data_IF_155548541820
#
_entry.id   IF_155548541820
#
_cell.length_a   1.000
_cell.length_b   1.000
_cell.length_c   1.000
_cell.angle_alpha   90.00
_cell.angle_beta   90.00
_cell.angle_gamma   90.00
#
_symmetry.space_group_name_H-M   'P 1'
#
loop_
_entity.id
_entity.type
_entity.pdbx_description
1 polymer ?
#
# COMPACT_ATOMS: atom_id res chain seq x y z
N UNK A 1 -19.57 -6.61 -11.20
CA UNK A 1 -19.27 -5.79 -10.33
C UNK A 1 -17.41 -6.61 -9.87
N UNK A 2 -16.50 -6.19 -10.89
CA UNK A 2 -15.37 -6.92 -10.58
C UNK A 2 -15.07 -6.84 -8.69
N UNK A 3 -14.97 -7.67 -8.13
CA UNK A 3 -14.51 -7.48 -6.59
C UNK A 3 -13.17 -7.39 -7.02
N UNK A 4 -12.14 -6.66 -6.81
CA UNK A 4 -10.60 -6.56 -6.33
C UNK A 4 -10.55 -7.57 -5.27
N UNK A 5 -10.05 -9.16 -5.63
CA UNK A 5 -9.62 -9.90 -4.82
C UNK A 5 -8.26 -9.48 -4.46
N UNK A 6 -8.45 -8.83 -3.15
CA UNK A 6 -7.17 -8.85 -2.48
C UNK A 6 -6.96 -10.00 -2.10
N UNK A 7 -6.03 -10.62 -2.96
CA UNK A 7 -5.28 -12.12 -3.16
C UNK A 7 -4.15 -12.27 -1.90
N UNK A 8 -4.66 -12.99 -0.97
CA UNK A 8 -3.81 -13.59 -0.12
C UNK A 8 -4.51 -14.46 0.55
N UNK A 9 -4.18 -16.01 -0.40
CA UNK A 9 -4.69 -17.04 0.18
C UNK A 9 -3.52 -17.26 1.09
N UNK A 10 -3.63 -18.54 2.15
CA UNK A 10 -2.65 -18.77 2.99
C UNK A 10 -1.47 -19.48 2.31
N UNK A 11 -0.30 -19.36 2.90
CA UNK A 11 0.82 -20.12 2.57
C UNK A 11 0.70 -21.52 1.27
N UNK A 12 -0.22 -22.16 0.35
CA UNK A 12 -0.28 -22.86 -0.64
C UNK A 12 1.16 -22.64 -1.49
N UNK A 13 2.10 -23.08 -1.30
CA UNK A 13 3.08 -23.00 -3.15
C UNK A 13 2.28 -23.22 -3.95
N UNK A 14 1.26 -22.11 -4.26
CA UNK A 14 0.81 -22.60 -5.60
C UNK A 14 1.96 -21.24 -6.25
N UNK A 15 2.85 -21.28 -7.15
CA UNK A 15 2.98 -20.48 -7.50
C UNK A 15 2.23 -19.97 -8.80
N UNK A 16 1.80 -18.68 -8.60
CA UNK A 16 1.32 -17.88 -10.20
C UNK A 16 2.42 -17.94 -11.19
N UNK A 17 2.23 -19.05 -11.88
CA UNK A 17 3.36 -19.45 -13.19
C UNK A 17 2.58 -18.62 -14.30
N UNK A 18 3.05 -17.30 -14.54
CA UNK A 18 2.67 -16.95 -15.83
C UNK A 18 3.33 -17.70 -16.87
N UNK A 19 1.85 -18.15 -17.48
CA UNK A 19 2.65 -19.09 -18.96
C UNK A 19 3.91 -18.24 -19.93
N UNK A 20 3.89 -19.08 -20.03
CA UNK A 20 5.90 -18.16 -21.01
C UNK A 20 5.17 -17.50 -22.49
N UNK A 21 3.62 -17.98 -23.09
CA UNK A 21 2.80 -17.42 -24.08
C UNK A 21 2.08 -15.88 -23.60
N UNK A 22 1.89 -15.75 -22.29
CA UNK A 22 0.90 -14.24 -21.46
C UNK A 22 2.10 -13.36 -21.43
N UNK A 23 3.18 -13.65 -21.15
CA UNK A 23 4.61 -12.86 -20.80
C UNK A 23 5.22 -12.35 -21.97
N UNK A 24 5.23 -13.07 -23.10
CA UNK A 24 5.76 -12.99 -24.68
C UNK A 24 4.97 -12.28 -25.65
N UNK A 25 3.77 -12.25 -24.99
CA UNK A 25 2.65 -11.60 -25.83
C UNK A 25 1.95 -12.29 -26.90
N UNK A 26 2.68 -13.99 -27.06
CA UNK A 26 2.54 -14.50 -28.65
C UNK A 26 0.97 -15.24 -28.50
N UNK A 27 0.49 -15.08 -27.40
CA UNK A 27 -1.03 -15.29 -27.57
C UNK A 27 -2.22 -13.90 -27.89
N UNK A 28 -1.19 -12.88 -27.91
CA UNK A 28 -1.59 -11.18 -28.76
C UNK A 28 -1.70 -11.11 -30.47
N UNK A 29 -1.04 -12.23 -30.65
CA UNK A 29 -0.90 -12.16 -32.07
C UNK A 29 -2.05 -13.88 -32.57
N UNK A 30 -2.93 -14.20 -31.65
CA UNK A 30 -3.60 -15.28 -32.11
C UNK A 30 -4.76 -14.41 -32.23
N UNK A 31 -5.57 -14.74 -33.40
CA UNK A 31 -6.97 -13.96 -33.82
C UNK A 31 -7.58 -14.45 -33.11
N UNK A 32 -8.22 -13.21 -32.45
CA UNK A 32 -9.45 -13.63 -31.54
C UNK A 32 -10.58 -14.02 -32.03
N UNK A 33 -11.02 -15.26 -32.03
CA UNK A 33 -11.90 -15.84 -32.43
C UNK A 33 -13.60 -15.63 -31.35
N UNK A 34 -14.40 -14.58 -32.09
CA UNK A 34 -15.36 -13.68 -31.12
C UNK A 34 -16.05 -15.33 -30.44
N UNK A 35 -16.20 -16.42 -30.47
CA UNK A 35 -17.05 -17.22 -29.92
C UNK A 35 -16.15 -17.81 -28.71
N UNK A 36 -15.05 -17.70 -28.65
CA UNK A 36 -14.75 -17.79 -27.16
C UNK A 36 -14.18 -17.14 -26.14
N UNK A 37 -15.25 -17.08 -25.26
CA UNK A 37 -15.26 -16.22 -24.14
C UNK A 37 -13.93 -16.86 -23.17
N UNK A 38 -13.11 -15.68 -23.24
CA UNK A 38 -11.53 -16.31 -21.63
C UNK A 38 -12.20 -16.08 -20.39
N UNK A 39 -12.65 -16.89 -20.10
CA UNK A 39 -12.85 -16.52 -18.03
C UNK A 39 -11.65 -16.35 -17.38
N UNK A 40 -11.05 -15.46 -17.77
CA UNK A 40 -9.66 -14.90 -17.04
C UNK A 40 -9.88 -15.23 -15.51
N UNK A 41 -9.38 -16.12 -14.82
CA UNK A 41 -9.32 -16.03 -13.03
C UNK A 41 -8.07 -15.35 -13.14
N UNK A 42 -7.86 -14.11 -13.39
CA UNK A 42 -6.59 -13.21 -13.26
C UNK A 42 -6.89 -11.88 -12.94
N UNK A 43 -6.56 -11.01 -12.05
CA UNK A 43 -6.73 -9.92 -12.14
C UNK A 43 -6.32 -8.91 -13.26
N UNK A 44 -6.44 -8.64 -14.25
CA UNK A 44 -6.32 -7.54 -15.11
C UNK A 44 -6.94 -8.10 -16.45
N UNK A 45 -7.74 -7.01 -17.31
CA UNK A 45 -8.44 -7.07 -18.69
C UNK A 45 -7.92 -5.97 -19.61
N UNK A 46 -7.90 -6.69 -20.99
CA UNK A 46 -7.25 -6.34 -21.50
C UNK A 46 -7.75 -5.82 -23.11
N UNK A 47 -8.09 -4.65 -24.16
CA UNK A 47 -8.63 -4.65 -25.03
C UNK A 47 -8.06 -4.79 -26.40
N UNK A 48 -8.70 -4.69 -27.64
CA UNK A 48 -7.47 -5.19 -28.53
C UNK A 48 -7.45 -4.28 -29.79
N UNK A 49 -5.53 -4.51 -29.75
CA UNK A 49 -5.27 -4.06 -31.66
C UNK A 49 -4.99 -2.76 -31.79
N UNK A 50 -3.33 -2.21 -31.93
CA UNK A 50 -2.49 -2.02 -33.25
C UNK A 50 -1.20 -2.20 -33.08
N UNK A 51 -0.10 -2.71 -33.61
CA UNK A 51 0.64 -2.90 -33.85
C UNK A 51 1.54 -2.00 -32.97
N UNK A 52 2.49 -2.20 -32.00
CA UNK A 52 3.51 -1.18 -31.62
C UNK A 52 4.89 -1.53 -31.73
N UNK A 53 5.52 -0.02 -31.08
CA UNK A 53 7.03 -0.17 -31.02
C UNK A 53 7.46 0.58 -30.41
N UNK A 54 6.88 -0.05 -28.72
CA UNK A 54 6.79 0.67 -27.68
C UNK A 54 8.16 0.20 -26.38
N UNK A 55 8.49 0.39 -26.34
CA UNK A 55 9.72 0.42 -25.09
C UNK A 55 9.57 0.36 -23.59
N UNK A 56 8.76 0.83 -23.69
CA UNK A 56 8.06 1.05 -21.99
C UNK A 56 8.48 -0.03 -21.27
N UNK A 57 8.18 -1.20 -21.15
CA UNK A 57 8.62 -2.61 -20.76
C UNK A 57 8.79 -3.62 -21.55
N UNK A 58 9.51 -3.19 -22.96
CA UNK A 58 9.65 -4.89 -23.92
C UNK A 58 8.65 -5.76 -23.74
N UNK A 59 7.52 -5.32 -24.15
CA UNK A 59 6.30 -5.61 -24.66
C UNK A 59 5.67 -6.02 -23.36
N UNK A 60 5.23 -5.60 -22.45
CA UNK A 60 4.64 -6.46 -20.95
C UNK A 60 3.12 -5.27 -20.92
N UNK A 61 2.80 -4.37 -22.37
CA UNK A 61 1.74 -4.15 -21.89
C UNK A 61 0.90 -4.37 -23.21
N UNK A 62 -0.62 -4.05 -23.15
CA UNK A 62 -1.05 -3.85 -24.04
C UNK A 62 -1.21 -2.90 -25.41
N UNK A 63 -1.12 -2.82 -26.56
CA UNK A 63 -1.37 -2.22 -27.83
C UNK A 63 -2.02 -0.63 -27.31
N UNK A 64 -1.30 0.67 -27.14
CA UNK A 64 -1.80 1.54 -26.75
C UNK A 64 -1.82 2.33 -25.44
N UNK A 65 -1.17 1.73 -24.92
CA UNK A 65 -0.43 2.22 -23.77
C UNK A 65 0.81 3.09 -23.67
N UNK A 66 0.53 3.88 -24.73
CA UNK A 66 2.31 5.00 -24.69
C UNK A 66 2.65 5.46 -24.02
N UNK A 67 4.31 5.64 -23.89
CA UNK A 67 4.36 6.43 -23.21
C UNK A 67 4.23 8.22 -22.76
N UNK A 68 3.69 8.58 -23.86
CA UNK A 68 3.03 9.89 -24.06
C UNK A 68 1.55 9.78 -22.52
N UNK A 69 1.12 8.73 -22.23
CA UNK A 69 -0.13 8.25 -20.88
C UNK A 69 0.46 8.74 -20.00
N UNK A 70 1.96 8.66 -19.53
CA UNK A 70 1.99 9.32 -18.14
C UNK A 70 3.52 9.76 -18.74
N UNK A 71 3.27 11.01 -18.57
CA UNK A 71 5.01 11.58 -18.53
C UNK A 71 5.40 11.31 -17.47
N UNK A 72 4.73 11.50 -16.21
CA UNK A 72 5.36 11.17 -15.28
C UNK A 72 5.02 9.67 -15.03
N UNK A 73 5.93 8.80 -14.71
CA UNK A 73 5.95 7.18 -14.78
C UNK A 73 5.22 6.26 -13.16
N UNK A 74 5.81 7.66 -12.37
CA UNK A 74 5.20 7.01 -11.31
C UNK A 74 4.24 7.57 -10.46
N UNK A 75 3.15 7.97 -11.81
CA UNK A 75 1.77 8.60 -11.61
C UNK A 75 0.45 7.90 -11.96
N UNK A 76 0.53 6.13 -12.28
CA UNK A 76 0.35 5.68 -13.06
C UNK A 76 -1.15 4.78 -12.07
N UNK A 77 -1.24 3.98 -11.18
CA UNK A 77 -1.94 3.96 -10.36
C UNK A 77 -2.86 5.09 -9.64
N UNK A 78 -1.66 6.41 -9.31
CA UNK A 78 -2.44 7.44 -9.21
C UNK A 78 -3.83 7.94 -9.74
N UNK A 79 -3.22 7.48 -11.25
CA UNK A 79 -4.36 8.36 -12.03
C UNK A 79 -5.50 7.31 -12.65
N UNK A 80 -4.89 6.24 -12.71
CA UNK A 80 -6.38 5.06 -12.94
C UNK A 80 -7.47 4.66 -12.01
N UNK A 81 -6.47 4.73 -10.34
CA UNK A 81 -7.21 4.36 -9.18
C UNK A 81 -7.87 5.44 -8.70
N UNK A 82 -8.21 6.67 -8.85
CA UNK A 82 -8.89 7.79 -8.73
C UNK A 82 -10.32 7.67 -9.64
N UNK A 83 -9.94 7.57 -11.29
CA UNK A 83 -10.42 7.30 -12.23
C UNK A 83 -11.64 5.84 -12.46
N UNK A 84 -10.88 5.14 -11.38
CA UNK A 84 -11.78 3.52 -11.83
C UNK A 84 -12.48 3.15 -10.48
N UNK A 85 -11.40 3.82 -9.64
CA UNK A 85 -12.15 3.29 -7.87
C UNK A 85 -13.11 4.69 -7.06
N UNK A 86 -14.48 4.70 -8.05
CA UNK A 86 -15.29 5.29 -6.76
C UNK A 86 -16.08 4.52 -5.35
N UNK A 87 -15.96 4.55 -4.45
CA UNK A 87 -16.87 4.16 -3.36
C UNK A 87 -18.54 4.27 -3.55
N UNK A 88 -19.28 3.51 -3.71
CA UNK A 88 -20.86 3.61 -3.38
C UNK A 88 -21.18 4.28 -2.65
N UNK A 89 -22.06 5.14 -2.63
CA UNK A 89 -22.93 6.12 -1.19
C UNK A 89 -22.96 5.27 0.19
N UNK A 90 -22.75 3.39 -0.03
CA UNK A 90 -22.98 2.63 0.91
C UNK A 90 -21.20 2.72 1.90
N UNK A 91 -20.46 2.60 1.21
CA UNK A 91 -19.44 2.71 1.64
C UNK A 91 -18.85 4.24 1.95
N UNK A 92 -19.04 4.79 0.81
CA UNK A 92 -18.97 6.78 1.44
C UNK A 92 -19.52 6.97 2.32
N UNK A 93 -20.73 6.36 3.35
CA UNK A 93 -21.43 6.87 4.37
C UNK A 93 -20.77 6.36 5.16
N UNK A 94 -19.93 5.46 5.03
CA UNK A 94 -18.98 4.79 5.96
C UNK A 94 -17.59 5.77 5.85
N UNK A 95 -17.40 6.16 5.64
CA UNK A 95 -15.62 6.64 5.15
C UNK A 95 -16.11 8.21 6.14
N UNK A 96 -17.50 8.89 5.48
CA UNK A 96 -17.76 10.45 5.90
C UNK A 96 -18.03 10.27 7.04
N UNK A 97 -18.59 9.52 7.84
CA UNK A 97 -19.38 9.44 9.06
C UNK A 97 -18.09 8.85 10.06
N UNK A 98 -17.11 8.45 9.76
CA UNK A 98 -15.95 7.87 10.35
C UNK A 98 -14.77 9.25 10.54
N UNK A 99 -14.71 9.77 9.28
CA UNK A 99 -13.78 10.76 9.15
C UNK A 99 -14.26 12.05 9.83
N UNK A 100 -15.38 12.41 10.07
CA UNK A 100 -16.47 13.22 10.67
C UNK A 100 -15.94 13.34 12.32
N UNK A 101 -16.58 12.20 12.68
CA UNK A 101 -16.51 11.76 13.89
C UNK A 101 -14.69 11.96 15.18
N UNK A 102 -13.94 11.51 14.20
CA UNK A 102 -12.74 10.87 14.79
C UNK A 102 -11.63 11.69 14.27
N UNK A 103 -11.47 11.71 12.66
CA UNK A 103 -10.12 12.62 12.05
C UNK A 103 -10.55 14.29 12.13
N UNK A 104 -11.91 14.82 11.63
CA UNK A 104 -11.51 16.04 11.04
C UNK A 104 -11.97 17.50 11.94
N UNK A 105 -11.66 16.93 13.68
CA UNK A 105 -10.89 18.14 14.58
C UNK A 105 -9.39 17.76 14.46
N UNK A 106 -9.24 17.31 14.14
CA UNK A 106 -7.42 16.92 13.82
C UNK A 106 -6.25 18.14 13.66
N UNK A 107 -5.30 18.59 13.73
CA UNK A 107 -4.62 19.79 12.97
C UNK A 107 -3.66 18.75 12.17
N UNK A 108 -3.05 17.60 12.46
CA UNK A 108 -2.65 16.55 11.62
C UNK A 108 -3.42 15.39 11.96
N UNK A 109 -3.39 14.26 10.86
CA UNK A 109 -3.64 13.09 10.48
C UNK A 109 -2.82 12.03 10.32
N UNK A 110 -2.88 11.26 10.84
CA UNK A 110 -1.80 9.80 10.50
C UNK A 110 -1.86 8.19 10.25
N UNK A 111 -2.41 8.28 9.29
CA UNK A 111 -2.50 6.50 8.44
C UNK A 111 -1.26 5.78 9.13
N UNK A 112 -1.52 4.46 10.11
CA UNK A 112 -0.87 3.62 9.86
C UNK A 112 -1.36 2.15 10.00
N UNK A 113 -1.20 1.96 8.78
CA UNK A 113 -1.68 0.64 8.09
C UNK A 113 -0.28 -0.80 8.81
N UNK A 114 -0.98 -1.96 9.22
CA UNK A 114 -0.28 -2.71 10.13
C UNK A 114 -1.27 -4.06 9.26
N UNK A 115 -0.16 -4.84 8.66
CA UNK A 115 -0.34 -5.78 7.90
C UNK A 115 0.78 -6.94 8.66
N UNK A 116 0.15 -7.78 9.97
CA UNK A 116 0.88 -9.11 9.97
C UNK A 116 -0.38 -10.05 10.07
N UNK A 117 0.56 -11.33 9.17
CA UNK A 117 -0.14 -11.92 9.33
C UNK A 117 -0.99 -13.29 10.64
N UNK A 118 0.06 -12.68 11.50
CA UNK A 118 -0.58 -13.47 12.71
C UNK A 118 -1.42 -12.87 13.68
N UNK A 119 -2.79 -14.00 13.88
CA UNK A 119 -3.34 -13.06 14.67
C UNK A 119 -3.51 -12.67 16.11
N UNK A 120 -1.80 -12.77 17.04
CA UNK A 120 -1.42 -12.69 17.99
C UNK A 120 -0.56 -10.92 17.28
N UNK A 121 -1.04 -9.62 17.82
CA UNK A 121 0.02 -8.40 17.68
C UNK A 121 1.31 -9.09 18.42
N UNK A 122 2.46 -8.93 17.65
CA UNK A 122 3.90 -9.54 18.28
C UNK A 122 4.45 -7.36 18.63
N UNK A 123 4.72 -7.56 19.94
CA UNK A 123 5.30 -6.71 20.26
C UNK A 123 6.66 -6.09 19.59
N UNK A 124 7.06 -6.47 19.08
CA UNK A 124 8.36 -5.94 17.93
C UNK A 124 7.54 -4.90 17.19
N UNK A 125 6.25 -5.33 16.33
CA UNK A 125 5.78 -4.42 15.24
C UNK A 125 5.64 -2.97 16.53
N UNK A 126 4.91 -3.05 17.47
CA UNK A 126 4.82 -2.32 18.04
C UNK A 126 5.75 -0.91 18.39
N UNK A 127 6.87 -1.50 18.73
CA UNK A 127 8.10 -1.31 19.02
C UNK A 127 8.93 -0.43 17.71
N UNK A 128 8.59 -1.21 16.83
CA UNK A 128 9.15 -0.60 15.35
C UNK A 128 8.16 0.44 14.62
N UNK A 129 7.00 0.48 15.38
CA UNK A 129 5.98 1.67 14.57
C UNK A 129 6.66 2.83 15.28
N UNK A 130 6.62 2.66 16.60
CA UNK A 130 7.13 3.59 17.85
C UNK A 130 8.40 4.52 17.29
N UNK A 131 9.19 3.45 16.90
CA UNK A 131 10.63 4.20 16.76
C UNK A 131 10.82 4.41 15.12
N UNK A 132 10.01 4.01 14.20
CA UNK A 132 9.65 4.85 12.64
C UNK A 132 9.23 6.14 12.88
N UNK A 133 7.95 6.05 13.59
CA UNK A 133 7.48 7.47 13.47
C UNK A 133 7.65 8.73 14.20
N UNK A 134 8.78 8.16 15.22
CA UNK A 134 9.76 9.09 16.00
C UNK A 134 11.08 9.94 15.27
N UNK A 135 11.49 8.37 14.95
CA UNK A 135 13.03 8.92 14.43
C UNK A 135 12.53 9.90 12.69
N UNK A 136 11.15 9.33 12.54
CA UNK A 136 10.65 10.45 10.98
C UNK A 136 10.51 11.36 11.22
N UNK A 137 9.63 11.63 12.66
CA UNK A 137 9.17 12.82 12.70
C UNK A 137 7.57 13.12 12.11
N UNK A 138 7.01 11.69 12.25
CA UNK A 138 5.72 11.50 11.67
C UNK A 138 4.58 11.90 12.91
N UNK A 139 4.88 11.18 14.12
CA UNK A 139 4.87 10.84 15.47
C UNK A 139 6.13 11.20 16.46
N UNK A 140 5.37 12.15 17.58
CA UNK A 140 6.25 12.76 18.28
C UNK A 140 6.72 11.60 19.70
N UNK A 141 7.93 12.37 20.32
CA UNK A 141 7.95 11.60 21.41
C UNK A 141 7.90 11.51 22.73
N UNK A 142 7.61 10.56 23.50
CA UNK A 142 7.12 10.62 24.82
C UNK A 142 7.73 10.95 25.89
N UNK A 143 7.96 11.70 26.92
CA UNK A 143 8.30 12.07 27.34
C UNK A 143 8.44 10.99 29.10
N UNK A 144 9.89 10.28 29.01
CA UNK A 144 10.25 9.61 30.59
C UNK A 144 10.68 10.28 31.23
N UNK A 145 9.93 11.34 32.03
CA UNK A 145 10.24 11.91 33.22
C UNK A 145 8.80 12.08 33.83
N UNK A 146 8.84 11.52 34.78
CA UNK A 146 7.99 11.93 35.95
C UNK A 146 8.20 13.43 36.77
N UNK A 147 7.28 14.32 35.91
CA UNK A 147 7.54 15.42 35.85
C UNK A 147 6.76 16.36 35.19
N UNK A 148 5.16 16.71 35.39
CA UNK A 148 4.22 17.81 34.46
C UNK A 148 5.07 18.58 33.40
N UNK A 149 5.04 18.11 32.20
CA UNK A 149 5.42 19.11 30.97
C UNK A 149 5.13 20.71 31.24
N UNK A 150 6.38 21.50 31.68
CA UNK A 150 6.07 22.80 31.96
C UNK A 150 5.38 23.73 30.04
N UNK A 151 4.28 23.33 30.27
CA UNK A 151 3.67 24.13 28.88
C UNK A 151 3.08 25.30 28.96
N UNK A 152 4.20 26.19 28.02
CA UNK A 152 3.98 27.56 27.68
C UNK A 152 2.66 27.68 26.72
N UNK A 153 2.03 28.43 26.92
CA UNK A 153 0.80 28.59 26.77
C UNK A 153 0.54 29.08 25.00
N UNK A 154 1.34 27.71 24.03
CA UNK A 154 1.04 27.63 23.08
C UNK A 154 -0.13 26.96 22.56
N UNK A 155 -1.04 26.66 21.69
CA UNK A 155 -2.23 25.90 21.33
C UNK A 155 -1.36 24.04 20.63
N UNK A 156 -2.05 23.74 21.51
CA UNK A 156 -0.96 22.57 21.40
C UNK A 156 -1.56 21.79 20.43
N UNK A 157 -0.83 21.70 19.59
CA UNK A 157 -1.60 20.44 18.50
C UNK A 157 -2.17 19.66 18.61
N UNK A 158 -3.26 18.91 17.51
CA UNK A 158 -3.96 17.55 17.57
C UNK A 158 -4.23 17.12 16.91
N UNK A 159 -3.58 15.43 17.64
CA UNK A 159 -2.71 14.72 16.16
C UNK A 159 -3.97 13.86 16.01
N UNK A 160 -4.90 13.12 15.63
CA UNK A 160 -5.46 11.89 15.19
C UNK A 160 -4.64 10.69 14.10
N UNK A 161 -4.10 9.86 15.33
CA UNK A 161 -4.03 8.20 14.52
C UNK A 161 -5.05 7.49 14.13
N UNK A 162 -5.04 7.05 13.11
CA UNK A 162 -5.78 6.05 12.44
C UNK A 162 -4.77 5.06 11.99
N UNK A 163 -5.20 3.51 13.11
CA UNK A 163 -4.76 2.53 12.75
C UNK A 163 -5.64 1.63 12.21
N UNK A 164 -5.39 1.22 11.12
CA UNK A 164 -6.00 0.04 10.44
C UNK A 164 -5.16 -1.60 10.52
N UNK A 165 -5.93 -2.62 10.98
CA UNK A 165 -5.21 -3.60 11.22
C UNK A 165 -6.31 -4.83 11.47
N UNK A 166 -6.15 -5.97 11.45
CA UNK A 166 -6.32 -7.14 11.58
C UNK A 166 -6.95 -7.77 12.80
N UNK A 167 -6.02 -6.92 14.15
CA UNK A 167 -5.82 -6.93 15.10
C UNK A 167 -5.91 -6.00 15.70
N UNK A 168 -6.79 -5.45 17.24
CA UNK A 168 -7.11 -4.56 17.65
C UNK A 168 -6.17 -4.27 18.50
N UNK A 169 -5.09 -5.50 19.47
CA UNK A 169 -4.16 -4.90 20.35
C UNK A 169 -3.00 -4.00 19.68
N UNK A 170 -2.54 -3.83 18.26
CA UNK A 170 -1.56 -2.85 17.70
C UNK A 170 -2.15 -1.66 18.57
N UNK A 171 -3.96 -0.98 18.40
CA UNK A 171 -4.26 0.27 18.59
C UNK A 171 -4.08 0.30 19.90
N UNK A 172 -4.58 -0.76 20.76
CA UNK A 172 -4.73 -0.85 22.58
C UNK A 172 -3.41 -0.52 22.61
N UNK A 173 -2.55 -1.04 22.38
CA UNK A 173 -1.02 -0.57 22.87
C UNK A 173 -0.43 0.76 22.63
N UNK A 174 -0.63 1.21 21.19
CA UNK A 174 -0.10 2.43 20.93
C UNK A 174 -1.10 3.34 21.48
N UNK A 175 -2.44 3.18 21.63
CA UNK A 175 -3.45 3.99 22.29
C UNK A 175 -2.71 4.38 23.91
N UNK A 176 -2.49 3.15 24.77
CA UNK A 176 -2.65 3.24 26.14
C UNK A 176 -1.11 3.59 26.48
N UNK A 177 -0.32 3.54 25.41
CA UNK A 177 1.00 4.22 25.49
C UNK A 177 0.83 6.35 25.54
N UNK A 178 0.20 6.57 24.38
CA UNK A 178 -0.40 7.83 24.47
C UNK A 178 -0.92 8.45 25.51
N UNK A 179 -1.80 7.64 26.46
CA UNK A 179 -2.61 7.67 27.55
C UNK A 179 -2.06 7.98 28.46
N UNK A 180 -0.89 7.46 28.75
CA UNK A 180 -0.25 7.31 30.02
C UNK A 180 1.21 8.00 29.54
N UNK A 181 1.62 8.09 28.74
CA UNK A 181 2.66 9.53 28.63
C UNK A 181 2.79 10.68 27.96
N UNK A 182 2.69 11.76 28.60
CA UNK A 182 2.86 13.49 27.48
C UNK A 182 3.72 12.82 26.85
N UNK A 183 3.57 13.42 25.18
CA UNK A 183 4.40 14.09 24.31
C UNK A 183 5.34 15.13 24.72
N UNK A 184 6.73 14.99 24.43
CA UNK A 184 7.69 15.97 24.78
C UNK A 184 7.15 17.63 24.30
N UNK A 185 6.52 17.57 23.58
CA UNK A 185 6.35 18.90 22.84
C UNK A 185 4.96 19.13 23.16
N UNK A 186 4.28 18.39 23.87
CA UNK A 186 2.58 19.05 24.65
C UNK A 186 1.45 19.08 23.53
N UNK A 187 2.04 18.24 22.26
CA UNK A 187 0.71 18.19 21.41
C UNK A 187 -0.19 16.80 22.17
N UNK A 188 -1.45 16.68 21.84
CA UNK A 188 -2.47 15.84 22.16
C UNK A 188 -2.59 14.76 21.24
N UNK A 189 -2.08 13.41 21.51
CA UNK A 189 -2.78 12.16 20.40
C UNK A 189 -3.74 11.22 20.72
N UNK A 190 -4.48 11.48 19.97
CA UNK A 190 -5.81 10.58 19.97
C UNK A 190 -5.55 9.14 18.90
N UNK A 191 -5.50 7.83 19.37
CA UNK A 191 -5.49 6.91 18.64
C UNK A 191 -6.87 6.78 18.18
N UNK A 192 -6.98 5.65 16.76
CA UNK A 192 -8.39 5.28 16.60
C UNK A 192 -8.27 4.10 15.57
N UNK A 193 -9.35 2.56 15.87
CA UNK A 193 -9.36 1.83 14.87
C UNK A 193 -10.79 1.18 14.34
N UNK A 194 -10.85 1.92 12.79
CA UNK A 194 -12.34 1.51 12.72
C UNK A 194 -12.88 0.84 12.49
N UNK A 195 -12.08 -0.88 12.82
CA UNK A 195 -12.56 -2.88 12.59
C UNK A 195 -11.49 -3.44 13.23
N UNK A 196 -11.79 -4.34 13.39
CA UNK A 196 -10.90 -5.22 14.02
C UNK A 196 -12.07 -7.04 13.48
N UNK A 197 -11.84 -7.17 12.18
CA UNK A 197 -11.70 -8.17 11.57
C UNK A 197 -11.16 -9.89 12.04
N UNK A 198 -10.08 -9.82 12.94
CA UNK A 198 -9.02 -10.77 13.08
C UNK A 198 -8.75 -11.77 12.46
N UNK A 199 -9.32 -11.81 11.05
CA UNK A 199 -9.52 -13.18 10.15
C UNK A 199 -9.75 -12.62 8.35
N UNK A 200 -8.98 -12.52 7.67
CA UNK A 200 -9.24 -12.72 6.19
C UNK A 200 -10.45 -12.83 5.95
N UNK A 201 -11.40 -11.86 5.20
CA UNK A 201 -12.80 -13.14 4.89
C UNK A 201 -12.72 -12.46 3.46
N UNK A 202 -12.59 -12.51 2.48
CA UNK A 202 -13.00 -11.92 1.30
C UNK A 202 -13.83 -12.43 0.19
N UNK A 203 -14.44 -13.54 0.30
CA UNK A 203 -16.02 -13.56 0.32
C UNK A 203 -17.09 -13.12 0.62
N UNK A 204 -16.46 -12.29 1.93
CA UNK A 204 -17.92 -11.60 2.15
C UNK A 204 -18.04 -10.37 2.20
N UNK A 205 -18.95 -9.47 1.59
CA UNK A 205 -19.12 -8.45 1.13
C UNK A 205 -19.33 -7.61 2.24
N UNK A 206 -19.44 -7.79 3.50
CA UNK A 206 -19.40 -6.97 4.57
C UNK A 206 -17.95 -6.65 4.80
N UNK A 207 -17.14 -7.56 4.71
CA UNK A 207 -16.21 -7.68 5.42
C UNK A 207 -15.10 -6.70 4.12
N UNK A 208 -14.95 -6.77 3.12
CA UNK A 208 -14.77 -5.86 1.63
C UNK A 208 -15.19 -4.77 1.96
N UNK A 209 -16.40 -4.86 2.40
CA UNK A 209 -16.91 -2.85 2.54
C UNK A 209 -16.55 -2.18 3.34
N UNK A 210 -15.87 -3.28 5.47
CA UNK A 210 -15.28 -2.42 5.46
C UNK A 210 -13.83 -1.91 5.68
N UNK A 211 -13.07 -3.19 4.64
CA UNK A 211 -11.40 -3.14 4.34
C UNK A 211 -11.82 -1.84 3.28
N UNK A 212 -12.88 -1.77 2.24
CA UNK A 212 -12.56 -0.51 1.39
C UNK A 212 -12.58 0.48 1.99
N UNK A 213 -13.05 0.67 3.34
CA UNK A 213 -13.24 2.19 3.94
C UNK A 213 -12.32 2.15 4.60
N UNK A 214 -11.61 1.26 4.90
CA UNK A 214 -10.43 1.48 5.35
C UNK A 214 -9.01 1.87 4.79
N UNK A 215 -9.22 1.13 3.81
CA UNK A 215 -8.29 1.81 2.84
C UNK A 215 -8.06 3.18 2.27
N UNK A 216 -9.33 3.61 2.22
CA UNK A 216 -10.22 5.08 1.90
C UNK A 216 -9.74 6.38 2.87
N UNK A 217 -9.84 5.83 4.37
CA UNK A 217 -9.39 7.05 5.32
C UNK A 217 -8.70 6.52 5.43
N UNK A 218 -7.24 5.89 5.40
CA UNK A 218 -6.26 5.70 5.30
C UNK A 218 -5.48 6.74 4.15
N UNK A 219 -6.03 6.79 2.84
CA UNK A 219 -5.75 7.89 2.06
C UNK A 219 -6.24 8.97 2.02
N UNK A 220 -6.68 9.95 2.99
CA UNK A 220 -7.39 10.51 3.58
C UNK A 220 -6.26 11.56 4.84
N UNK A 221 -5.46 10.86 5.26
CA UNK A 221 -4.49 11.07 6.11
C UNK A 221 -3.52 12.09 5.36
N UNK A 222 -2.87 12.90 6.78
CA UNK A 222 -1.82 13.78 5.88
C UNK A 222 -0.26 12.99 5.95
N UNK A 223 0.11 12.29 7.10
CA UNK A 223 1.11 11.38 6.91
C UNK A 223 0.88 9.55 6.57
N UNK A 224 1.35 8.95 6.03
CA UNK A 224 1.15 7.46 6.09
C UNK A 224 1.57 6.73 6.37
N UNK A 225 2.23 5.40 7.28
CA UNK A 225 3.10 4.53 7.30
C UNK A 225 1.87 3.24 7.19
N UNK A 226 3.01 2.00 6.48
CA UNK A 226 2.66 1.03 5.39
C UNK A 226 3.30 0.03 5.85
N UNK A 227 2.57 -1.39 5.59
CA UNK A 227 3.53 -2.20 6.05
C UNK A 227 4.48 -3.08 4.88
N UNK A 228 5.40 -3.68 5.16
CA UNK A 228 6.05 -4.26 4.00
C UNK A 228 5.06 -5.24 2.74
N UNK A 229 4.81 -5.01 2.05
CA UNK A 229 4.22 -6.12 1.24
C UNK A 229 2.62 -6.42 0.82
N UNK A 230 2.47 -5.07 1.59
CA UNK A 230 0.97 -4.98 1.99
C UNK A 230 0.17 -4.15 0.41
N UNK A 231 -0.85 -5.15 0.08
CA UNK A 231 -1.25 -4.22 -1.59
C UNK A 231 -2.32 -3.59 -0.79
N UNK A 232 -2.71 -3.64 0.71
CA UNK A 232 -3.80 -2.62 1.55
C UNK A 232 -2.93 -1.19 1.39
N UNK A 233 -1.72 -1.37 1.41
CA UNK A 233 -1.24 0.28 1.67
C UNK A 233 -0.48 0.58 0.39
N UNK A 234 -0.32 -0.23 -0.82
CA UNK A 234 -0.42 -0.07 -1.58
C UNK A 234 -1.54 0.56 -2.84
N UNK A 235 -2.80 0.77 -2.37
CA UNK A 235 -3.54 1.04 -2.75
C UNK A 235 -4.08 2.50 -2.08
N UNK A 236 -4.10 2.57 -0.63
CA UNK A 236 -4.12 3.98 -0.02
C UNK A 236 -3.33 5.06 -0.53
N UNK A 237 -1.83 4.49 -0.32
CA UNK A 237 -0.86 5.09 -0.75
C UNK A 237 -1.12 5.99 -1.90
N UNK A 238 -1.49 5.22 -3.13
CA UNK A 238 -1.49 5.52 -4.66
C UNK A 238 -2.97 6.13 -4.41
N UNK A 239 -3.85 5.63 -3.94
CA UNK A 239 -5.05 6.76 -4.34
C UNK A 239 -4.96 8.29 -3.32
N UNK A 240 -4.08 8.47 -2.61
CA UNK A 240 -3.69 9.57 -1.93
C UNK A 240 -2.29 10.23 -2.48
N UNK A 241 -1.47 9.68 -3.83
CA UNK A 241 -0.45 10.44 -4.00
C UNK A 241 0.60 10.28 -3.51
N UNK A 242 1.00 9.82 -2.33
CA UNK A 242 2.32 10.27 -1.47
C UNK A 242 3.07 8.71 -1.76
N UNK A 243 4.04 9.39 -1.32
CA UNK A 243 5.23 8.43 -0.87
C UNK A 243 5.32 7.97 0.61
N UNK A 244 4.67 7.29 1.44
CA UNK A 244 4.81 7.01 2.65
C UNK A 244 5.84 6.34 3.21
N UNK A 245 6.37 6.42 4.81
CA UNK A 245 7.11 5.43 4.91
C UNK A 245 6.61 3.86 5.06
N UNK A 246 7.87 2.86 4.76
CA UNK A 246 6.83 1.53 4.38
C UNK A 246 7.80 1.17 5.83
N UNK A 247 7.54 0.68 6.78
CA UNK A 247 7.89 -0.50 7.71
C UNK A 247 8.78 -1.67 6.98
N UNK A 248 10.09 -1.99 7.30
CA UNK A 248 11.04 -2.74 7.00
C UNK A 248 10.18 -4.36 7.60
N UNK A 249 10.51 -5.31 6.41
CA UNK A 249 9.96 -6.74 6.98
C UNK A 249 10.85 -7.32 8.31
N UNK A 250 10.06 -7.52 9.41
CA UNK A 250 10.75 -8.22 10.62
C UNK A 250 11.45 -9.97 10.16
N UNK A 251 12.98 -9.67 10.75
CA UNK A 251 13.08 -11.01 10.46
C UNK A 251 13.45 -11.54 11.90
N UNK A 252 13.25 -13.10 12.34
CA UNK A 252 13.26 -13.75 13.37
C UNK A 252 12.60 -12.89 14.63
N UNK A 253 11.01 -12.34 14.23
CA UNK A 253 10.80 -11.48 15.54
C UNK A 253 11.75 -10.09 16.07
N UNK A 254 12.60 -9.86 15.12
CA UNK A 254 13.47 -8.36 15.69
C UNK A 254 13.08 -7.09 14.87
N UNK A 255 13.38 -6.40 15.90
CA UNK A 255 13.13 -4.92 14.47
C UNK A 255 13.84 -4.55 14.15
N UNK A 256 13.89 -4.41 12.72
CA UNK A 256 15.18 -3.61 11.67
C UNK A 256 15.25 -2.74 11.85
N UNK A 257 17.02 -2.57 11.97
CA UNK A 257 17.28 -1.02 11.71
C UNK A 257 17.79 -1.10 10.25
N UNK A 258 17.35 0.43 9.53
CA UNK A 258 16.39 1.39 10.50
C UNK A 258 14.88 0.83 9.83
N UNK A 259 13.58 0.78 11.15
CA UNK A 259 12.44 0.41 11.40
C UNK A 259 11.73 0.59 10.24
N UNK A 260 11.89 2.05 9.59
CA UNK A 260 10.97 2.11 8.36
C UNK A 260 11.88 2.78 7.21
N UNK A 261 11.18 2.94 5.90
CA UNK A 261 12.20 3.91 4.89
C UNK A 261 11.13 4.47 4.10
N UNK A 262 11.73 5.62 3.75
CA UNK A 262 10.74 6.67 2.48
C UNK A 262 10.64 5.59 1.09
N UNK A 263 9.29 5.49 0.94
CA UNK A 263 9.00 4.77 -0.67
C UNK A 263 9.58 5.83 -1.84
N UNK A 264 10.48 5.66 -2.28
CA UNK A 264 11.13 6.54 -3.66
C UNK A 264 9.97 7.07 -4.68
N UNK A 265 8.98 5.77 -4.64
CA UNK A 265 8.19 5.77 -5.39
C UNK A 265 6.16 5.82 -5.13
N UNK A 266 5.10 6.10 -5.24
CA UNK A 266 4.04 5.88 -4.83
C UNK A 266 3.55 4.49 -5.51
N UNK A 267 4.21 3.90 -6.51
CA UNK A 267 3.76 2.78 -7.13
C UNK A 267 3.33 1.83 -6.24
N UNK A 268 2.25 0.89 -6.75
CA UNK A 268 2.12 -0.23 -6.40
C UNK A 268 3.61 -1.18 -6.45
N UNK A 269 4.07 -2.21 -5.72
CA UNK A 269 5.24 -3.36 -6.17
C UNK A 269 4.17 -4.36 -6.66
N UNK A 270 4.41 -4.54 -8.34
CA UNK A 270 4.49 -6.40 -8.39
C UNK A 270 5.10 -7.41 -8.25
N UNK A 271 4.68 -8.02 -7.24
CA UNK A 271 5.43 -8.89 -6.37
C UNK A 271 6.04 -10.20 -7.11
N UNK A 272 5.29 -10.62 -8.09
CA UNK A 272 5.67 -11.64 -8.95
C UNK A 272 6.04 -11.91 -10.57
N UNK A 273 7.16 -10.89 -10.61
CA UNK A 273 7.45 -10.47 -12.26
C UNK A 273 7.86 -11.67 -12.82
N UNK A 274 8.04 -11.39 -14.08
CA UNK A 274 8.95 -12.40 -15.10
C UNK A 274 10.24 -12.51 -14.88
N UNK A 275 11.16 -13.24 -14.77
CA UNK A 275 12.56 -12.56 -14.91
C UNK A 275 13.22 -13.58 -16.24
N UNK A 276 12.49 -13.29 -17.43
CA UNK A 276 13.04 -13.65 -18.58
C UNK A 276 12.52 -13.07 -19.60
N UNK A 277 13.68 -12.56 -21.20
CA UNK A 277 13.49 -12.11 -21.99
C UNK A 277 13.20 -12.91 -23.43
N UNK A 278 12.29 -12.38 -23.54
CA UNK A 278 11.87 -13.23 -24.72
C UNK A 278 12.08 -13.19 -26.17
N UNK A 279 12.42 -12.30 -26.41
CA UNK A 279 14.25 -12.48 -27.92
C UNK A 279 15.10 -13.45 -27.72
N UNK A 280 15.72 -13.44 -26.24
CA UNK A 280 17.12 -14.24 -26.48
C UNK A 280 16.48 -15.48 -25.53
N UNK A 281 15.26 -15.72 -25.08
CA UNK A 281 14.46 -16.76 -24.55
C UNK A 281 15.40 -17.68 -23.37
N UNK A 282 16.05 -16.23 -22.70
CA UNK A 282 16.87 -16.64 -21.59
C UNK A 282 16.76 -15.32 -20.17
N UNK A 283 17.23 -15.80 -18.58
CA UNK A 283 16.71 -15.17 -17.87
C UNK A 283 17.29 -14.19 -18.37
N UNK A 284 16.49 -12.76 -17.47
CA UNK A 284 17.04 -11.26 -17.16
C UNK A 284 16.51 -10.99 -15.96
N UNK A 285 17.65 -10.39 -15.68
CA UNK A 285 16.71 -9.02 -14.67
C UNK A 285 16.11 -7.90 -14.64
N UNK A 286 15.03 -8.08 -14.81
CA UNK A 286 13.19 -7.29 -15.44
C UNK A 286 13.89 -5.63 -15.12
N UNK A 287 14.58 -5.83 -13.49
CA UNK A 287 14.70 -4.51 -12.93
C UNK A 287 15.75 -3.72 -13.33
N UNK A 288 16.84 -4.27 -14.45
CA UNK A 288 17.57 -3.66 -14.51
C UNK A 288 17.96 -3.11 -16.32
N UNK A 289 17.14 -3.31 -16.55
CA UNK A 289 16.61 -2.87 -18.52
C UNK A 289 16.02 -1.72 -19.09
N UNK A 290 15.07 -1.21 -18.13
CA UNK A 290 15.03 0.59 -18.12
C UNK A 290 15.10 1.64 -17.23
N UNK A 291 15.43 2.42 -16.96
CA UNK A 291 15.68 3.26 -15.43
C UNK A 291 14.75 3.73 -14.90
N UNK A 292 12.80 3.73 -15.33
CA UNK A 292 11.75 4.07 -14.95
C UNK A 292 11.41 2.48 -14.19
N UNK A 293 11.51 1.48 -13.91
CA UNK A 293 11.18 0.17 -13.89
C UNK A 293 12.40 -0.45 -12.92
N UNK A 294 12.25 -0.20 -11.46
CA UNK A 294 13.44 -0.75 -10.88
C UNK A 294 12.67 -1.97 -9.64
N UNK A 295 13.52 -2.78 -8.84
CA UNK A 295 13.28 -3.77 -8.03
C UNK A 295 12.45 -2.76 -6.45
N UNK A 296 11.58 -2.88 -5.93
CA UNK A 296 10.57 -2.61 -4.90
C UNK A 296 11.52 -2.13 -3.90
N UNK A 297 11.44 -1.48 -2.67
CA UNK A 297 11.90 -1.36 -1.85
C UNK A 297 11.65 -2.18 -0.42
N UNK A 298 10.31 -2.93 -0.60
CA UNK A 298 9.88 -3.91 0.55
C UNK A 298 9.51 -5.62 -0.58
N UNK A 299 9.75 -5.48 -1.08
CA UNK A 299 10.07 -6.53 -1.92
C UNK A 299 11.12 -6.72 -3.16
N UNK A 300 12.59 -7.35 -2.61
CA UNK A 300 13.66 -7.57 -3.52
C UNK A 300 13.54 -7.80 -4.99
N UNK A 301 12.72 -9.18 -5.51
CA UNK A 301 12.58 -9.65 -6.62
C UNK A 301 11.11 -9.19 -6.60
N UNK A 302 10.13 -8.33 -6.65
CA UNK A 302 9.26 -7.38 -6.86
C UNK A 302 9.63 -6.23 -8.04
N UNK A 303 8.62 -5.46 -8.83
CA UNK A 303 9.00 -4.48 -9.43
C UNK A 303 7.88 -3.54 -9.39
N UNK A 304 8.58 -1.88 -9.80
CA UNK A 304 7.71 -0.80 -9.41
C UNK A 304 8.31 0.03 -10.60
N UNK A 305 7.65 1.13 -10.78
CA UNK A 305 7.51 1.85 -11.58
C UNK A 305 7.87 3.40 -10.78
N UNK A 306 9.18 3.82 -10.88
CA UNK A 306 9.89 5.37 -10.81
C UNK A 306 9.72 6.10 -11.93
N UNK A 307 9.97 7.16 -11.48
CA UNK A 307 10.41 8.71 -12.15
C UNK A 307 11.71 8.73 -12.25
N UNK A 308 12.07 8.45 -13.54
CA UNK A 308 13.17 8.88 -14.22
C UNK A 308 13.75 10.68 -13.81
N UNK A 309 14.92 10.44 -12.92
CA UNK A 309 15.53 11.72 -12.99
C UNK A 309 16.43 11.98 -13.46
N UNK A 310 16.59 11.36 -14.62
CA UNK A 310 17.72 11.85 -15.69
C UNK A 310 17.14 13.16 -16.33
N UNK A 311 18.33 14.35 -15.15
CA UNK A 311 18.46 15.92 -16.09
C UNK A 311 19.61 15.41 -17.07
#
# INVERSE_FOLDING_TARGET
MLGLQLASRPLVHHRLSWSFREICGEDAKMKFNPAIVSILEESSHAQPIEVPKDKLLGDLLPTGFDESLFPEKETVFHFLGRYLFHPTNAVWGLISRYYEAYLSKADVTVGIQIRSFDATPDPVIVDQILSCTTRENVLLEMSQQEGGANSSIKQKKKVSVLITSLSSGYFEQIRDLYWENPTTTGEVVAVFQPSNERYQQSEKQNHNRKAWTEIYLLSLTDKLVTSSSSTFGYVAQGLRGVRPWILSETENQTAPDPPCRRVMSMEPCFHSPAFFNCKTKRGIDPGAVVPHVRHCEDRSWGLKLFQNHSK
#
